data_IF_220209129321
#
_entry.id   IF_220209129321
#
_cell.length_a   1.000
_cell.length_b   1.000
_cell.length_c   1.000
_cell.angle_alpha   90.00
_cell.angle_beta   90.00
_cell.angle_gamma   90.00
#
_symmetry.space_group_name_H-M   'P 1'
#
loop_
_entity.id
_entity.type
_entity.pdbx_description
1 polymer ?
#
# COMPACT_ATOMS: atom_id res chain seq x y z
N UNK A 1 -3.77 -1.08 -12.47
CA UNK A 1 -4.46 -0.27 -13.33
C UNK A 1 -4.14 -0.54 -14.58
N UNK A 2 -3.41 0.18 -15.12
CA UNK A 2 -2.28 0.11 -16.51
C UNK A 2 -3.01 -1.09 -16.88
N UNK A 3 -2.54 -2.53 -16.51
CA UNK A 3 -2.48 -3.44 -16.74
C UNK A 3 -4.40 -4.15 -16.98
N UNK A 4 -5.17 -3.53 -16.59
CA UNK A 4 -6.20 -4.27 -16.61
C UNK A 4 -6.79 -3.27 -17.93
N UNK A 5 -6.50 -1.78 -18.35
CA UNK A 5 -6.93 -1.06 -19.05
C UNK A 5 -6.27 -1.99 -20.40
N UNK A 6 -4.81 -2.46 -20.29
CA UNK A 6 -4.63 -3.18 -21.35
C UNK A 6 -5.41 -4.87 -21.66
N UNK A 7 -6.50 -4.90 -21.44
CA UNK A 7 -7.29 -6.28 -21.00
C UNK A 7 -6.57 -7.14 -20.06
N UNK A 8 -5.91 -7.48 -19.00
CA UNK A 8 -5.82 -8.29 -18.26
C UNK A 8 -6.86 -8.02 -17.21
N UNK A 9 -7.07 -9.14 -16.45
CA UNK A 9 -8.41 -9.82 -15.89
C UNK A 9 -7.27 -9.69 -14.54
N UNK A 10 -7.90 -8.73 -13.59
CA UNK A 10 -7.35 -7.50 -12.01
C UNK A 10 -8.09 -7.95 -11.14
N UNK A 11 -7.54 -9.41 -10.39
CA UNK A 11 -8.73 -9.65 -8.95
C UNK A 11 -7.89 -9.58 -7.90
N UNK A 12 -8.47 -8.75 -7.08
CA UNK A 12 -7.70 -8.36 -5.90
C UNK A 12 -8.60 -9.41 -4.28
N UNK A 13 -8.31 -9.70 -3.10
CA UNK A 13 -8.80 -10.93 -2.81
C UNK A 13 -9.72 -11.83 -2.82
N UNK A 14 -8.58 -12.13 -3.75
CA UNK A 14 -8.83 -13.74 -4.43
C UNK A 14 -7.69 -14.68 -3.70
N UNK A 15 -7.53 -15.26 -2.93
CA UNK A 15 -6.60 -16.06 -2.36
C UNK A 15 -6.07 -17.39 -2.97
N UNK A 16 -5.02 -17.95 -2.99
CA UNK A 16 -4.23 -19.13 -3.81
C UNK A 16 -4.28 -19.91 -2.46
N UNK A 17 -5.06 -21.18 -2.94
CA UNK A 17 -5.00 -22.36 -1.64
C UNK A 17 -4.44 -23.65 -2.27
N UNK A 18 -4.55 -23.50 -3.35
CA UNK A 18 -3.70 -24.51 -3.98
C UNK A 18 -3.01 -24.57 -4.98
N UNK A 19 -2.00 -25.40 -6.01
CA UNK A 19 -1.96 -25.43 -7.10
C UNK A 19 -2.75 -26.66 -7.74
N UNK A 20 -2.94 -26.57 -9.25
CA UNK A 20 -2.98 -27.78 -10.11
C UNK A 20 -2.14 -28.46 -10.68
N UNK A 21 -2.27 -29.67 -10.92
CA UNK A 21 -1.17 -30.28 -11.66
C UNK A 21 -2.02 -30.98 -12.85
N UNK A 22 -1.67 -31.43 -14.19
CA UNK A 22 -1.71 -32.06 -14.75
C UNK A 22 -1.57 -33.81 -14.92
N UNK A 23 -1.68 -34.67 -15.71
CA UNK A 23 -1.28 -35.73 -16.02
C UNK A 23 0.11 -35.92 -15.81
N UNK A 24 0.87 -35.41 -16.90
CA UNK A 24 2.22 -35.46 -16.62
C UNK A 24 3.07 -34.99 -15.38
N UNK A 25 1.91 -34.19 -14.36
CA UNK A 25 2.93 -33.23 -13.06
C UNK A 25 3.13 -32.20 -13.08
N UNK A 26 3.02 -31.06 -14.43
CA UNK A 26 2.88 -29.94 -14.54
C UNK A 26 2.22 -29.19 -14.61
N UNK A 27 2.20 -28.16 -13.62
CA UNK A 27 1.45 -27.01 -13.12
C UNK A 27 0.57 -26.29 -14.25
N UNK A 28 -0.29 -26.28 -14.18
CA UNK A 28 -1.77 -25.88 -15.23
C UNK A 28 -2.83 -24.87 -14.44
N UNK A 29 -2.57 -24.75 -13.41
CA UNK A 29 -3.99 -23.95 -12.49
C UNK A 29 -3.77 -23.34 -11.19
N UNK A 30 -4.49 -23.48 -10.64
CA UNK A 30 -4.31 -22.64 -9.11
C UNK A 30 -6.17 -23.24 -8.70
N UNK A 31 -6.24 -23.27 -7.65
CA UNK A 31 -7.55 -23.20 -6.59
C UNK A 31 -7.22 -21.71 -5.90
N UNK A 32 -8.29 -21.51 -5.84
CA UNK A 32 -8.45 -20.04 -5.07
C UNK A 32 -10.04 -19.36 -4.51
N UNK A 33 -9.63 -18.80 -3.45
CA UNK A 33 -11.11 -18.57 -2.74
C UNK A 33 -11.01 -17.34 -2.74
N UNK A 34 -12.41 -16.89 -3.11
CA UNK A 34 -12.88 -15.42 -2.23
C UNK A 34 -12.86 -15.10 -1.54
N UNK A 35 -12.32 -13.83 -0.98
CA UNK A 35 -12.36 -13.92 0.97
C UNK A 35 -13.05 -12.38 1.47
N UNK A 36 -13.43 -11.80 -0.04
CA UNK A 36 -14.63 -11.09 0.22
C UNK A 36 -16.18 -11.25 0.81
N UNK A 37 -16.47 -12.65 0.14
CA UNK A 37 -17.64 -13.48 0.41
C UNK A 37 -17.73 -13.36 1.98
N UNK A 38 -16.78 -14.08 2.87
CA UNK A 38 -16.50 -14.34 4.24
C UNK A 38 -16.91 -12.97 4.99
N UNK A 39 -16.48 -12.13 4.41
CA UNK A 39 -16.06 -10.53 5.44
C UNK A 39 -18.15 -10.17 4.64
N UNK A 40 -18.88 -10.84 4.17
CA UNK A 40 -20.59 -10.52 3.86
C UNK A 40 -21.08 -11.87 5.13
N UNK A 41 -20.36 -12.44 5.30
CA UNK A 41 -21.17 -13.57 6.53
C UNK A 41 -21.54 -14.99 5.51
N UNK A 42 -21.17 -15.04 4.59
CA UNK A 42 -21.53 -16.14 3.58
C UNK A 42 -20.07 -17.43 3.72
N UNK A 43 -20.22 -17.87 2.76
CA UNK A 43 -18.67 -18.84 2.93
C UNK A 43 -18.31 -18.75 1.25
N UNK A 44 -16.77 -18.36 1.41
CA UNK A 44 -16.42 -18.38 0.43
C UNK A 44 -16.31 -19.41 -0.47
N UNK A 45 -16.37 -18.71 -1.76
CA UNK A 45 -16.33 -20.06 -3.34
C UNK A 45 -14.78 -20.46 -3.07
N UNK A 46 -14.53 -21.31 -3.43
CA UNK A 46 -13.63 -22.12 -3.95
C UNK A 46 -13.70 -22.52 -5.28
N UNK A 47 -13.16 -21.99 -6.04
CA UNK A 47 -13.11 -22.61 -7.69
C UNK A 47 -11.52 -22.51 -8.52
N UNK A 48 -11.48 -23.38 -9.54
CA UNK A 48 -10.24 -23.44 -10.28
C UNK A 48 -10.05 -22.44 -11.01
N UNK A 49 -8.51 -21.92 -11.51
CA UNK A 49 -8.36 -21.20 -12.21
C UNK A 49 -6.97 -21.80 -13.37
N UNK A 50 -7.96 -22.08 -14.71
CA UNK A 50 -6.41 -23.14 -15.42
C UNK A 50 -5.54 -21.82 -16.35
N UNK A 51 -4.07 -21.93 -15.82
CA UNK A 51 -3.75 -21.21 -17.18
C UNK A 51 -2.59 -22.89 -17.30
N UNK A 52 -1.44 -21.74 -18.39
CA UNK A 52 -0.38 -22.18 -19.34
C UNK A 52 0.29 -22.49 -18.86
N UNK A 53 0.44 -21.16 -17.86
CA UNK A 53 1.33 -21.42 -16.16
C UNK A 53 1.59 -20.32 -15.81
N UNK A 54 2.16 -20.75 -14.23
CA UNK A 54 2.02 -19.97 -13.00
C UNK A 54 2.93 -19.21 -12.52
N UNK A 55 3.04 -17.79 -12.49
CA UNK A 55 3.99 -16.85 -11.95
C UNK A 55 3.83 -16.62 -10.41
N UNK A 56 4.92 -17.38 -9.49
CA UNK A 56 4.37 -16.63 -7.92
C UNK A 56 5.53 -15.67 -7.87
N UNK A 57 4.68 -14.49 -7.75
CA UNK A 57 4.87 -13.18 -7.25
C UNK A 57 4.78 -12.49 -5.79
N UNK A 58 4.95 -13.69 -4.78
CA UNK A 58 3.99 -13.15 -3.73
C UNK A 58 5.15 -12.95 -2.41
N UNK A 59 5.76 -12.16 -3.24
CA UNK A 59 7.21 -11.35 -1.72
C UNK A 59 7.38 -12.43 -0.96
N UNK A 60 7.16 -11.80 0.54
CA UNK A 60 7.72 -12.50 1.89
C UNK A 60 7.09 -13.95 2.15
N UNK A 61 5.83 -14.07 1.09
CA UNK A 61 4.89 -15.06 1.22
C UNK A 61 5.53 -16.17 -0.19
N UNK A 62 6.42 -16.04 -0.94
CA UNK A 62 6.46 -16.84 -1.86
C UNK A 62 6.63 -18.20 -1.54
N UNK A 63 7.46 -18.71 -0.13
CA UNK A 63 7.60 -20.12 -0.19
C UNK A 63 6.91 -20.98 0.55
N UNK A 64 5.39 -19.99 1.43
CA UNK A 64 4.20 -20.55 1.35
C UNK A 64 3.63 -21.45 -0.27
N UNK A 65 3.83 -20.58 -1.24
CA UNK A 65 3.17 -20.91 -2.51
C UNK A 65 4.04 -22.07 -2.99
N UNK A 66 5.19 -21.94 -3.20
CA UNK A 66 6.39 -23.17 -3.45
C UNK A 66 6.08 -24.42 -2.16
N UNK A 67 5.57 -24.61 -1.14
CA UNK A 67 5.22 -25.31 -0.79
C UNK A 67 4.05 -26.13 -1.38
N UNK A 68 3.19 -25.33 -1.26
CA UNK A 68 2.14 -25.81 -2.31
C UNK A 68 2.22 -26.68 -3.38
N UNK A 69 3.61 -26.56 -4.27
CA UNK A 69 3.89 -27.00 -5.33
C UNK A 69 4.86 -28.95 -4.78
N UNK A 70 5.90 -28.43 -3.82
CA UNK A 70 6.99 -29.17 -3.34
C UNK A 70 6.78 -28.92 -1.53
N UNK A 71 6.02 -29.80 -0.97
CA UNK A 71 5.92 -29.74 0.26
C UNK A 71 7.44 -29.38 1.58
N UNK A 72 8.32 -30.19 0.91
CA UNK A 72 9.82 -30.77 1.44
C UNK A 72 10.77 -29.60 0.40
N UNK A 73 10.23 -28.26 0.18
CA UNK A 73 11.03 -27.53 -1.04
C UNK A 73 12.12 -26.42 0.65
N UNK A 74 13.42 -25.69 0.27
CA UNK A 74 13.96 -25.54 1.15
C UNK A 74 12.94 -23.91 0.81
N UNK A 75 12.86 -22.99 2.44
CA UNK A 75 12.95 -21.80 1.68
C UNK A 75 14.08 -21.21 1.85
N UNK A 76 13.87 -19.92 0.48
CA UNK A 76 14.58 -18.83 -0.52
C UNK A 76 14.29 -17.79 0.38
N UNK A 77 13.32 -17.79 1.50
CA UNK A 77 13.22 -16.14 1.95
C UNK A 77 14.01 -15.95 3.49
N UNK A 78 14.72 -14.98 3.34
CA UNK A 78 15.00 -14.49 5.06
C UNK A 78 14.33 -13.26 5.49
N UNK A 79 13.28 -13.50 5.90
CA UNK A 79 12.40 -12.11 6.07
C UNK A 79 12.78 -11.44 7.26
N UNK A 80 12.95 -9.74 6.87
CA UNK A 80 13.42 -8.98 8.11
C UNK A 80 12.46 -8.06 8.05
N UNK A 81 12.19 -7.63 9.24
CA UNK A 81 11.34 -6.18 9.60
C UNK A 81 12.03 -4.91 8.86
N UNK A 82 11.16 -3.78 8.50
CA UNK A 82 11.50 -2.58 8.62
C UNK A 82 10.58 -1.91 9.05
N UNK A 83 10.62 -1.15 10.23
CA UNK A 83 10.03 -0.09 11.22
C UNK A 83 10.46 1.29 10.61
N UNK A 84 9.05 1.98 10.23
CA UNK A 84 8.83 3.35 9.99
C UNK A 84 8.29 3.87 10.91
N UNK A 85 8.48 5.49 11.44
CA UNK A 85 7.60 6.12 12.61
C UNK A 85 7.26 7.78 11.40
N UNK A 86 6.16 7.81 11.44
CA UNK A 86 5.60 9.24 11.69
C UNK A 86 5.40 10.50 12.19
N UNK A 87 6.25 11.66 11.87
CA UNK A 87 6.10 13.12 12.79
C UNK A 87 5.59 14.11 12.29
N UNK A 88 5.30 14.98 12.95
CA UNK A 88 4.69 16.20 12.50
C UNK A 88 5.58 16.46 11.63
N UNK A 89 5.04 17.18 10.67
CA UNK A 89 5.72 17.68 9.60
C UNK A 89 6.92 19.23 9.92
N UNK A 90 6.64 19.76 11.13
CA UNK A 90 7.91 20.49 10.81
C UNK A 90 9.15 19.81 12.24
N UNK A 91 9.38 18.61 11.61
CA UNK A 91 10.54 17.80 12.26
C UNK A 91 11.14 17.80 10.81
N UNK A 92 10.87 18.02 9.87
CA UNK A 92 12.28 18.27 8.87
C UNK A 92 11.41 19.32 7.60
N UNK A 93 12.12 19.85 6.91
CA UNK A 93 12.26 21.21 6.07
C UNK A 93 11.63 20.32 5.26
N UNK A 94 10.56 20.58 4.20
CA UNK A 94 9.56 20.69 3.22
C UNK A 94 10.08 20.10 2.06
N UNK A 95 11.20 20.64 1.48
CA UNK A 95 12.19 20.46 0.16
C UNK A 95 13.58 19.66 0.90
N UNK A 96 13.56 18.95 1.77
CA UNK A 96 14.95 18.85 2.17
C UNK A 96 15.01 17.35 3.34
N UNK A 97 15.66 15.75 2.40
CA UNK A 97 15.99 14.84 3.27
C UNK A 97 17.40 15.24 4.02
N UNK A 98 17.44 14.25 5.22
CA UNK A 98 18.60 13.86 5.57
C UNK A 98 18.63 12.04 5.49
N UNK A 99 19.94 11.88 5.19
CA UNK A 99 20.49 10.22 5.61
C UNK A 99 21.73 10.33 6.29
N UNK A 100 21.41 9.71 7.22
CA UNK A 100 22.27 8.66 8.04
C UNK A 100 22.70 8.18 7.97
N UNK A 101 24.32 7.68 7.30
CA UNK A 101 24.71 6.11 7.13
C UNK A 101 25.54 5.54 7.95
N UNK A 102 25.36 6.10 9.24
CA UNK A 102 26.19 5.70 10.44
C UNK A 102 25.77 5.68 11.92
N UNK A 103 24.37 5.66 11.98
CA UNK A 103 23.55 5.60 13.68
C UNK A 103 24.33 4.82 14.15
N UNK A 104 23.98 5.37 15.27
CA UNK A 104 24.95 4.34 16.61
C UNK A 104 25.57 3.00 16.80
N UNK A 105 24.06 2.26 15.83
CA UNK A 105 25.06 1.15 16.18
C UNK A 105 25.18 0.68 14.33
N UNK A 106 25.72 1.59 13.01
CA UNK A 106 26.18 0.97 11.98
C UNK A 106 25.19 1.08 11.41
N UNK A 107 23.78 1.37 11.56
CA UNK A 107 22.71 0.97 10.62
C UNK A 107 22.20 2.74 9.61
N UNK A 108 21.70 2.35 8.96
CA UNK A 108 20.88 3.30 7.83
C UNK A 108 19.58 3.76 8.20
N UNK A 109 19.54 5.30 8.64
CA UNK A 109 18.33 6.30 8.86
C UNK A 109 18.02 7.28 7.54
N UNK A 110 16.86 7.50 7.91
CA UNK A 110 16.47 7.98 6.70
C UNK A 110 15.29 8.99 7.77
N UNK A 111 15.59 10.67 7.17
CA UNK A 111 14.60 11.82 8.09
C UNK A 111 13.97 12.33 6.63
N UNK A 112 12.69 12.28 6.24
CA UNK A 112 11.86 12.99 4.58
C UNK A 112 10.93 13.45 5.07
N UNK A 113 10.83 14.78 4.44
CA UNK A 113 9.29 15.27 4.46
C UNK A 113 8.50 14.36 3.60
N UNK A 114 7.18 13.76 4.18
CA UNK A 114 5.98 12.93 3.27
C UNK A 114 5.08 13.94 3.43
N UNK A 115 4.21 14.31 2.68
CA UNK A 115 2.78 14.48 2.89
C UNK A 115 2.87 15.43 4.02
N UNK A 116 3.53 16.11 4.23
CA UNK A 116 2.96 17.43 5.36
C UNK A 116 3.18 16.91 6.63
N UNK A 117 4.01 15.63 6.65
CA UNK A 117 4.61 15.20 7.90
C UNK A 117 5.91 14.97 7.95
N UNK A 118 6.60 14.21 8.65
CA UNK A 118 7.85 13.96 8.14
C UNK A 118 7.87 12.47 8.35
N UNK A 119 8.62 11.44 7.82
CA UNK A 119 9.18 9.83 8.09
C UNK A 119 9.67 9.81 8.43
N UNK A 120 10.51 8.80 9.48
CA UNK A 120 11.73 8.52 9.97
C UNK A 120 11.77 7.28 10.16
N UNK A 121 13.09 6.26 9.56
CA UNK A 121 13.13 5.15 10.06
C UNK A 121 14.54 4.66 8.26
N UNK A 122 14.89 3.31 8.65
CA UNK A 122 14.08 2.12 8.79
C UNK A 122 15.27 1.60 9.88
N UNK A 123 14.57 -0.06 10.94
CA UNK A 123 15.20 -0.79 11.51
C UNK A 123 15.57 -1.72 10.29
N UNK A 124 15.89 -2.84 10.85
CA UNK A 124 16.41 -3.88 10.27
C UNK A 124 16.33 -5.08 11.66
N UNK A 125 15.71 -6.33 11.32
CA UNK A 125 15.40 -6.85 12.34
C UNK A 125 14.93 -8.58 11.75
N UNK A 126 15.85 -9.90 11.95
CA UNK A 126 14.91 -11.17 11.88
C UNK A 126 13.57 -10.99 11.94
N UNK A 127 12.39 -11.41 11.37
CA UNK A 127 11.58 -11.66 11.76
C UNK A 127 10.57 -12.76 11.16
N UNK A 128 8.88 -12.57 11.78
CA UNK A 128 8.31 -13.75 11.05
C UNK A 128 7.49 -13.54 9.87
N UNK A 129 7.08 -13.96 9.06
CA UNK A 129 5.93 -13.59 8.31
C UNK A 129 4.42 -13.56 8.85
N UNK A 130 3.89 -12.33 8.80
CA UNK A 130 3.03 -11.96 9.22
C UNK A 130 2.23 -11.23 7.82
N UNK A 131 0.86 -11.30 8.12
CA UNK A 131 -0.50 -10.30 7.14
C UNK A 131 -0.25 -8.60 7.52
N UNK A 132 -0.31 -8.57 8.66
CA UNK A 132 -0.21 -7.16 9.09
C UNK A 132 1.35 -7.49 10.48
N UNK A 133 2.27 -6.93 10.06
CA UNK A 133 3.49 -6.97 10.95
C UNK A 133 3.44 -5.06 11.97
N UNK A 134 3.81 -5.49 13.13
CA UNK A 134 3.50 -4.51 14.39
C UNK A 134 4.63 -3.85 14.54
N UNK A 135 5.39 -2.61 14.36
CA UNK A 135 6.41 -1.65 15.34
C UNK A 135 6.42 -2.18 16.10
N UNK A 136 7.75 -2.40 16.60
CA UNK A 136 8.03 -2.69 17.97
C UNK A 136 8.18 -1.33 18.68
N UNK A 137 7.84 -1.39 20.08
CA UNK A 137 8.13 -0.45 20.90
C UNK A 137 9.82 -0.03 21.19
N UNK A 138 10.87 -1.09 20.66
CA UNK A 138 11.82 -0.56 21.30
C UNK A 138 12.59 -0.34 19.91
N UNK A 139 12.19 -0.63 18.73
CA UNK A 139 12.06 -0.07 17.25
C UNK A 139 12.13 1.37 17.35
N UNK A 140 10.40 1.59 17.84
CA UNK A 140 10.17 3.27 17.93
C UNK A 140 11.39 3.94 18.53
N UNK A 141 11.54 3.80 19.85
CA UNK A 141 12.11 4.14 20.82
C UNK A 141 13.49 4.40 20.18
N UNK A 142 14.47 3.26 19.45
CA UNK A 142 15.98 3.74 18.80
C UNK A 142 15.48 4.60 18.07
N UNK A 143 14.86 4.77 16.71
CA UNK A 143 14.18 5.91 16.07
C UNK A 143 14.27 7.02 16.49
N UNK A 144 13.85 7.12 17.34
CA UNK A 144 13.43 8.83 18.32
C UNK A 144 14.77 9.29 18.77
N UNK A 145 15.56 8.02 19.16
CA UNK A 145 16.72 8.46 19.97
C UNK A 145 17.89 9.12 18.96
N UNK A 146 18.06 8.39 17.58
CA UNK A 146 18.83 9.08 16.37
C UNK A 146 18.35 9.96 15.85
N UNK A 147 16.92 10.07 16.08
CA UNK A 147 16.29 11.67 15.40
C UNK A 147 16.70 12.92 16.22
N UNK A 148 16.92 12.84 17.59
CA UNK A 148 16.95 13.73 18.55
C UNK A 148 18.29 14.11 18.14
N UNK A 149 19.18 13.35 17.91
CA UNK A 149 20.86 13.71 17.71
C UNK A 149 20.73 14.94 16.61
N UNK A 150 20.10 15.24 15.81
CA UNK A 150 20.29 15.88 14.12
C UNK A 150 19.24 17.23 14.71
N UNK A 151 18.63 17.02 15.60
CA UNK A 151 17.94 18.24 16.06
C UNK A 151 18.19 19.49 16.77
N UNK A 152 17.61 20.59 16.34
CA UNK A 152 18.19 21.60 17.69
C UNK A 152 18.17 21.39 19.11
N UNK A 153 18.75 21.25 20.61
CA UNK A 153 19.31 20.94 21.59
C UNK A 153 17.17 21.28 22.29
N UNK A 154 16.48 22.51 21.98
CA UNK A 154 15.42 22.98 22.56
C UNK A 154 14.38 22.11 21.46
N UNK A 155 14.23 21.22 20.90
CA UNK A 155 13.14 20.33 20.16
C UNK A 155 13.22 19.50 20.76
N UNK A 156 12.33 19.27 21.59
CA UNK A 156 11.85 17.92 22.46
C UNK A 156 11.31 16.37 21.36
N UNK A 157 11.67 15.54 20.69
CA UNK A 157 10.91 14.30 20.04
C UNK A 157 10.55 13.54 21.25
N UNK A 158 9.49 12.99 21.09
CA UNK A 158 8.60 12.54 22.52
C UNK A 158 7.82 10.76 21.70
N UNK A 159 7.73 10.14 22.07
CA UNK A 159 6.75 9.13 21.62
C UNK A 159 5.16 9.37 21.18
N UNK A 160 4.55 10.47 22.10
CA UNK A 160 3.97 11.10 21.86
C UNK A 160 3.67 12.15 20.26
N UNK A 161 4.82 12.32 20.46
CA UNK A 161 4.92 12.85 18.66
C UNK A 161 4.21 11.83 17.52
N UNK A 162 4.64 10.91 17.93
CA UNK A 162 4.19 9.60 16.29
C UNK A 162 2.66 9.41 16.14
N UNK A 163 2.46 9.96 14.48
CA UNK A 163 1.09 10.05 14.30
C UNK A 163 1.00 8.62 13.89
N UNK A 164 1.88 7.63 13.00
CA UNK A 164 1.77 6.24 12.94
C UNK A 164 2.95 5.80 13.18
N UNK A 165 3.05 4.36 13.20
CA UNK A 165 4.44 4.04 13.10
C UNK A 165 3.74 2.64 12.71
N UNK A 166 4.93 1.86 11.64
CA UNK A 166 4.17 0.75 10.55
C UNK A 166 5.23 -0.40 10.44
N UNK A 167 4.84 -1.37 10.15
CA UNK A 167 6.73 -2.66 9.66
C UNK A 167 5.90 -2.64 8.58
N UNK A 168 7.24 -3.19 8.09
CA UNK A 168 7.33 -3.99 6.35
C UNK A 168 7.86 -5.23 6.49
N UNK A 169 7.70 -6.25 5.81
CA UNK A 169 8.50 -7.40 5.71
C UNK A 169 9.53 -7.26 4.15
N UNK A 170 10.75 -7.57 4.37
CA UNK A 170 11.80 -7.31 3.48
C UNK A 170 11.82 -9.12 2.83
N UNK A 171 11.46 -9.09 1.98
CA UNK A 171 11.71 -10.51 1.33
C UNK A 171 13.39 -10.86 0.68
N UNK A 172 14.28 -10.99 1.80
CA UNK A 172 15.64 -11.38 1.71
C UNK A 172 16.02 -12.86 0.77
N UNK A 173 16.67 -13.09 -0.30
CA UNK A 173 16.56 -14.26 -1.18
C UNK A 173 17.92 -14.59 -0.61
N UNK A 174 18.16 -15.93 -0.20
CA UNK A 174 18.96 -16.79 -0.79
C UNK A 174 18.93 -17.87 -2.28
N UNK A 175 20.08 -17.86 -2.80
CA UNK A 175 20.16 -18.57 -3.68
C UNK A 175 20.20 -19.88 -3.56
N UNK A 176 18.90 -21.46 -3.61
CA UNK A 176 19.11 -22.14 -3.58
C UNK A 176 20.39 -23.56 -4.29
N UNK A 177 21.02 -22.55 -4.90
CA UNK A 177 21.90 -23.30 -5.78
C UNK A 177 23.74 -23.19 -5.26
N UNK A 178 23.71 -21.81 -4.62
CA UNK A 178 25.02 -21.62 -4.01
C UNK A 178 25.46 -22.23 -3.04
N UNK A 179 27.00 -23.15 -3.17
CA UNK A 179 27.51 -24.19 -2.35
C UNK A 179 27.44 -23.09 -0.62
N UNK A 180 27.94 -21.66 -0.63
CA UNK A 180 28.15 -21.14 0.29
C UNK A 180 26.72 -21.03 1.22
N UNK A 181 26.20 -21.02 2.06
CA UNK A 181 24.76 -20.66 2.93
C UNK A 181 24.85 -19.14 3.08
N UNK A 182 25.73 -18.76 2.90
CA UNK A 182 25.67 -16.88 4.10
C UNK A 182 25.82 -16.12 2.56
N UNK A 183 25.19 -15.93 1.47
CA UNK A 183 25.35 -14.97 0.29
C UNK A 183 23.60 -14.65 0.22
N UNK A 184 23.27 -13.71 0.77
CA UNK A 184 22.07 -13.02 0.39
C UNK A 184 22.18 -12.80 -1.16
N UNK A 185 21.17 -13.11 -1.95
CA UNK A 185 20.99 -12.22 -3.42
C UNK A 185 20.38 -10.77 -3.21
N UNK A 186 21.58 -9.97 -3.68
CA UNK A 186 21.19 -8.59 -3.45
C UNK A 186 19.88 -8.30 -4.68
N UNK A 187 19.91 -9.18 -5.50
CA UNK A 187 19.03 -8.61 -6.66
C UNK A 187 17.69 -9.65 -6.21
N UNK A 188 16.93 -9.57 -7.62
CA UNK A 188 15.84 -10.76 -7.74
C UNK A 188 16.29 -12.12 -7.84
N UNK A 189 15.47 -12.98 -7.41
CA UNK A 189 16.11 -14.04 -8.23
C UNK A 189 14.53 -14.84 -8.72
N UNK A 190 14.84 -15.38 -9.83
CA UNK A 190 13.63 -16.00 -11.15
C UNK A 190 14.29 -17.51 -11.02
N UNK A 191 13.41 -18.12 -10.39
CA UNK A 191 13.55 -19.78 -10.90
C UNK A 191 12.45 -20.31 -11.20
N UNK A 192 12.54 -21.38 -11.73
CA UNK A 192 11.01 -22.44 -11.70
C UNK A 192 11.54 -23.48 -11.74
N UNK A 193 10.43 -24.38 -10.62
CA UNK A 193 10.43 -25.74 -10.28
C UNK A 193 10.32 -27.15 -11.07
N UNK A 194 10.60 -27.73 -10.68
CA UNK A 194 10.49 -29.28 -12.36
C UNK A 194 9.02 -29.56 -12.70
N UNK A 195 7.71 -28.88 -11.70
CA UNK A 195 6.76 -29.05 -11.96
C UNK A 195 6.33 -27.89 -13.41
N UNK A 196 7.27 -26.79 -13.16
CA UNK A 196 6.45 -25.68 -13.75
C UNK A 196 6.63 -24.54 -13.16
N UNK A 197 6.09 -24.44 -12.05
CA UNK A 197 6.19 -23.19 -10.81
C UNK A 197 7.65 -21.69 -11.05
N UNK A 198 6.92 -21.10 -11.69
CA UNK A 198 8.03 -19.91 -11.88
C UNK A 198 8.05 -19.16 -10.55
N UNK A 199 8.80 -19.10 -10.07
CA UNK A 199 8.93 -17.70 -9.13
C UNK A 199 9.54 -16.78 -9.13
N UNK A 200 9.59 -15.46 -9.08
CA UNK A 200 10.11 -14.15 -8.83
C UNK A 200 9.69 -13.61 -7.05
N UNK A 201 11.46 -13.53 -6.69
CA UNK A 201 10.92 -13.11 -5.58
C UNK A 201 12.48 -12.32 -5.09
N UNK A 202 12.57 -11.61 -4.42
CA UNK A 202 13.33 -10.61 -3.80
C UNK A 202 13.22 -9.34 -4.70
N UNK A 203 14.64 -8.28 -4.93
CA UNK A 203 14.70 -7.35 -5.48
C UNK A 203 13.89 -6.22 -4.51
N UNK A 204 13.67 -5.08 -5.58
CA UNK A 204 13.68 -3.72 -4.68
C UNK A 204 12.61 -3.06 -5.64
N UNK A 205 11.94 -2.21 -4.59
CA UNK A 205 10.73 -1.73 -5.39
C UNK A 205 11.42 -0.15 -6.88
N UNK A 206 12.63 0.23 -6.54
CA UNK A 206 13.71 0.63 -7.71
C UNK A 206 13.72 -0.01 -9.13
N UNK A 207 13.78 -1.72 -8.96
CA UNK A 207 13.57 -2.66 -10.18
C UNK A 207 12.83 -3.40 -10.45
N UNK A 208 11.80 -2.94 -9.71
CA UNK A 208 10.22 -4.02 -10.33
C UNK A 208 10.03 -3.78 -11.77
N UNK A 209 10.40 -3.13 -12.55
CA UNK A 209 10.36 -3.37 -13.95
C UNK A 209 11.02 -4.56 -14.90
N UNK A 210 12.41 -4.34 -14.23
CA UNK A 210 13.43 -5.27 -14.73
C UNK A 210 13.40 -6.76 -14.52
N UNK A 211 12.46 -6.66 -13.04
CA UNK A 211 12.02 -8.12 -12.15
C UNK A 211 10.91 -8.17 -12.64
N UNK A 212 9.91 -7.75 -13.41
CA UNK A 212 9.12 -8.41 -14.31
C UNK A 212 9.59 -8.61 -15.59
N UNK A 213 10.14 -7.64 -16.61
CA UNK A 213 10.73 -8.30 -17.68
C UNK A 213 11.40 -9.26 -17.54
N UNK A 214 12.52 -9.76 -16.66
CA UNK A 214 12.87 -10.40 -16.73
C UNK A 214 12.18 -12.12 -15.80
N UNK A 215 11.15 -11.98 -15.34
CA UNK A 215 10.35 -12.84 -15.11
C UNK A 215 9.05 -13.26 -16.45
N UNK A 216 8.92 -12.51 -16.73
CA UNK A 216 8.14 -12.68 -18.34
C UNK A 216 8.79 -13.16 -19.10
N UNK A 217 10.32 -12.79 -19.38
CA UNK A 217 10.76 -13.62 -20.94
C UNK A 217 11.02 -15.04 -19.76
N UNK A 218 11.31 -15.20 -18.78
CA UNK A 218 11.70 -16.77 -18.38
C UNK A 218 9.90 -17.51 -18.30
N UNK A 219 9.00 -16.55 -18.60
CA UNK A 219 7.72 -17.50 -18.73
C UNK A 219 7.59 -17.70 -20.18
N UNK A 220 7.89 -16.79 -20.78
CA UNK A 220 7.93 -17.14 -22.51
C UNK A 220 8.66 -18.30 -22.82
N UNK A 221 9.63 -18.79 -22.39
CA UNK A 221 10.59 -19.59 -22.83
C UNK A 221 10.31 -20.65 -21.98
N UNK A 222 9.49 -20.82 -20.62
CA UNK A 222 9.35 -22.00 -19.66
C UNK A 222 7.80 -23.06 -20.26
N UNK A 223 6.85 -21.72 -20.58
CA UNK A 223 5.42 -21.84 -21.22
C UNK A 223 5.29 -21.92 -22.59
N UNK A 224 6.39 -21.70 -23.42
CA UNK A 224 6.40 -21.67 -24.77
C UNK A 224 5.67 -20.77 -25.39
N UNK A 225 5.25 -19.69 -24.50
CA UNK A 225 4.22 -18.67 -25.38
C UNK A 225 4.96 -17.80 -26.45
N UNK A 226 3.67 -17.41 -27.43
CA UNK A 226 4.37 -16.35 -28.44
C UNK A 226 3.60 -14.88 -28.06
N UNK A 227 4.31 -13.99 -27.70
CA UNK A 227 4.08 -12.65 -28.10
C UNK A 227 3.63 -12.45 -29.19
N UNK A 228 2.19 -11.55 -29.02
CA UNK A 228 1.89 -10.84 -30.47
C UNK A 228 1.71 -9.63 -30.41
N UNK A 229 1.44 -9.16 -31.40
CA UNK A 229 2.20 -7.27 -31.44
C UNK A 229 -0.03 -7.18 -30.95
N UNK A 230 -0.26 -6.27 -30.21
CA UNK A 230 -1.51 -5.74 -30.30
C UNK A 230 -2.10 -4.06 -30.76
N UNK A 231 -2.32 -4.46 -32.17
CA UNK A 231 -2.68 -3.98 -32.95
C UNK A 231 -3.38 -2.58 -32.95
N UNK A 232 -4.44 -2.25 -32.22
CA UNK A 232 -5.24 -1.42 -31.71
C UNK A 232 -5.47 -1.38 -30.05
N UNK A 233 -4.02 -0.55 -29.43
CA UNK A 233 -4.45 -0.66 -28.17
C UNK A 233 -5.72 0.22 -27.59
N UNK A 234 -6.07 0.01 -26.28
CA UNK A 234 -6.50 0.64 -25.68
C UNK A 234 -6.32 1.98 -25.13
N UNK A 235 -7.23 3.22 -25.80
CA UNK A 235 -6.93 4.04 -25.24
C UNK A 235 -7.05 4.79 -23.51
N UNK A 236 -5.53 4.49 -23.09
CA UNK A 236 -6.01 4.53 -21.61
C UNK A 236 -5.20 6.05 -21.17
N UNK A 237 -5.36 6.75 -21.63
CA UNK A 237 -4.67 8.12 -21.78
C UNK A 237 -6.69 8.74 -20.72
N UNK A 238 -6.20 9.64 -20.26
CA UNK A 238 -7.32 10.53 -19.39
C UNK A 238 -7.29 11.39 -20.79
N UNK A 239 -6.42 11.62 -21.63
CA UNK A 239 -6.74 13.02 -22.69
C UNK A 239 -6.82 12.74 -23.69
N UNK A 240 -6.18 13.84 -25.09
CA UNK A 240 -6.16 13.28 -26.10
C UNK A 240 -4.51 13.12 -26.70
N UNK A 241 -4.06 12.68 -25.91
CA UNK A 241 -2.53 12.58 -25.65
C UNK A 241 -2.30 10.90 -25.83
N UNK A 242 -1.58 10.69 -27.21
CA UNK A 242 -1.51 8.89 -27.05
C UNK A 242 0.17 8.97 -26.46
N UNK A 243 -0.07 7.80 -26.45
CA UNK A 243 2.01 7.07 -26.35
C UNK A 243 2.23 6.66 -27.91
N UNK A 244 3.22 6.96 -27.85
CA UNK A 244 4.46 6.73 -29.29
C UNK A 244 5.02 5.48 -29.55
N UNK A 245 4.15 4.40 -28.53
CA UNK A 245 5.24 2.97 -27.86
C UNK A 245 4.56 2.39 -29.23
N UNK A 246 5.08 1.58 -30.08
CA UNK A 246 4.67 -0.23 -31.25
C UNK A 246 4.59 -0.74 -30.28
N UNK A 247 3.48 -1.62 -30.28
CA UNK A 247 3.08 -2.40 -29.22
C UNK A 247 3.04 -3.85 -29.74
N UNK A 248 4.61 -4.42 -30.47
CA UNK A 248 4.84 -5.30 -31.71
C UNK A 248 5.17 -6.67 -30.91
N UNK A 249 4.87 -6.38 -29.42
CA UNK A 249 5.00 -8.24 -28.82
C UNK A 249 6.28 -8.49 -28.13
N UNK A 250 6.98 -7.38 -27.91
CA UNK A 250 8.45 -6.96 -27.75
C UNK A 250 8.31 -6.56 -26.29
N UNK A 251 9.21 -6.59 -25.43
CA UNK A 251 9.40 -5.69 -24.12
C UNK A 251 9.00 -4.03 -24.17
N UNK A 252 8.29 -3.50 -24.07
CA UNK A 252 8.27 -2.11 -24.03
C UNK A 252 7.66 -1.17 -22.98
N UNK A 253 7.89 -2.07 -21.67
CA UNK A 253 7.94 -1.26 -20.67
C UNK A 253 8.44 0.08 -19.97
N UNK A 254 9.15 0.34 -20.76
CA UNK A 254 10.35 1.58 -20.33
C UNK A 254 9.83 2.39 -21.34
N UNK A 255 8.71 2.43 -21.89
CA UNK A 255 8.09 3.77 -22.66
C UNK A 255 6.79 3.71 -22.49
N UNK A 256 5.96 2.72 -22.26
CA UNK A 256 4.07 3.06 -21.89
C UNK A 256 4.28 3.01 -20.44
N UNK A 257 3.24 4.99 -20.68
CA UNK A 257 2.93 5.25 -19.35
C UNK A 257 1.82 5.21 -18.21
N UNK A 258 2.14 4.93 -17.33
CA UNK A 258 1.17 4.46 -16.50
C UNK A 258 0.01 5.31 -16.33
N UNK A 259 -1.23 4.80 -16.02
CA UNK A 259 -2.13 5.50 -16.04
C UNK A 259 -2.53 6.60 -14.62
N UNK A 260 -2.80 7.65 -15.06
CA UNK A 260 -2.65 8.83 -14.53
C UNK A 260 -1.26 9.77 -15.00
N UNK A 261 -0.70 9.20 -15.59
CA UNK A 261 0.80 9.53 -16.14
C UNK A 261 0.34 10.76 -17.87
N UNK A 262 -0.34 10.44 -18.41
CA UNK A 262 -0.60 11.15 -19.86
C UNK A 262 -1.12 12.56 -20.14
N UNK A 263 -1.94 12.69 -18.97
CA UNK A 263 -2.41 14.17 -18.69
C UNK A 263 -1.77 15.24 -17.57
N UNK A 264 -0.55 15.35 -16.37
CA UNK A 264 -0.44 15.05 -15.89
C UNK A 264 0.50 17.06 -16.09
N UNK A 265 0.45 17.67 -15.30
CA UNK A 265 1.12 18.32 -15.26
C UNK A 265 1.42 19.31 -14.28
N UNK A 266 2.41 20.13 -13.62
CA UNK A 266 2.46 20.87 -12.47
C UNK A 266 1.69 22.39 -12.51
N UNK A 267 0.64 22.35 -12.82
CA UNK A 267 -0.66 23.48 -13.52
C UNK A 267 -1.76 22.70 -13.15
N UNK A 268 -2.01 21.71 -13.52
CA UNK A 268 -3.03 20.93 -13.28
C UNK A 268 -3.70 21.18 -12.19
N UNK A 269 -3.92 21.78 -11.27
CA UNK A 269 -4.48 21.94 -10.13
C UNK A 269 -5.37 23.34 -10.40
N UNK A 270 -4.64 24.15 -10.90
CA UNK A 270 -5.39 25.34 -11.37
C UNK A 270 -6.66 25.05 -12.31
N UNK A 271 -6.61 24.05 -13.10
CA UNK A 271 -7.67 23.91 -13.67
C UNK A 271 -9.09 22.87 -13.26
N UNK A 272 -8.30 22.12 -11.95
CA UNK A 272 -9.49 21.68 -11.05
C UNK A 272 -10.21 22.39 -10.49
N UNK A 273 -9.63 23.69 -9.97
CA UNK A 273 -9.76 24.52 -9.22
C UNK A 273 -10.92 25.63 -9.38
N UNK A 274 -10.83 25.54 -11.00
CA UNK A 274 -11.43 26.39 -12.09
C UNK A 274 -12.59 25.84 -12.14
N UNK A 275 -13.04 24.48 -12.90
CA UNK A 275 -13.62 23.95 -13.10
C UNK A 275 -14.96 23.27 -12.02
N UNK A 276 -14.33 22.89 -10.84
CA UNK A 276 -14.86 22.12 -9.71
C UNK A 276 -15.23 23.17 -8.58
N UNK A 277 -14.30 23.74 -8.46
CA UNK A 277 -14.57 24.73 -7.24
C UNK A 277 -13.75 24.06 -5.86
N UNK A 278 -13.11 23.16 -5.91
CA UNK A 278 -12.18 22.85 -4.77
C UNK A 278 -11.28 23.34 -4.15
N UNK A 279 -11.09 23.21 -2.93
CA UNK A 279 -9.61 24.10 -2.16
C UNK A 279 -7.98 23.45 -3.02
N UNK A 280 -7.28 24.37 -2.59
CA UNK A 280 -6.13 24.63 -3.53
C UNK A 280 -5.03 23.37 -2.69
N UNK A 281 -5.20 23.00 -1.60
CA UNK A 281 -4.57 22.19 -1.23
C UNK A 281 -4.96 20.27 -1.82
N UNK A 282 -6.09 20.38 -1.72
CA UNK A 282 -7.20 19.27 -2.19
C UNK A 282 -6.39 19.44 -3.63
N UNK A 283 -6.93 20.01 -4.52
CA UNK A 283 -6.71 20.06 -5.92
C UNK A 283 -4.76 19.46 -6.40
N UNK A 284 -4.20 20.10 -5.78
CA UNK A 284 -2.73 20.02 -5.86
C UNK A 284 -2.64 18.28 -5.36
N UNK A 285 -3.10 17.78 -3.64
CA UNK A 285 -3.15 16.43 -3.60
C UNK A 285 -3.50 15.35 -4.69
N UNK A 286 -4.71 15.58 -5.58
CA UNK A 286 -5.32 15.07 -6.21
C UNK A 286 -4.40 15.35 -7.67
N UNK A 287 -3.68 15.97 -7.63
CA UNK A 287 -3.07 16.32 -9.34
C UNK A 287 -2.02 15.32 -8.92
N UNK A 288 -0.93 15.14 -8.05
CA UNK A 288 -0.03 14.93 -7.72
C UNK A 288 -0.40 13.24 -7.03
N UNK A 289 -1.16 13.07 -6.83
CA UNK A 289 -1.67 11.04 -6.82
C UNK A 289 -2.46 10.55 -7.84
N UNK A 290 -2.95 10.92 -8.28
CA UNK A 290 -3.78 10.52 -9.85
C UNK A 290 -3.86 11.31 -10.98
N UNK A 291 -2.70 12.04 -11.20
CA UNK A 291 -2.32 12.44 -12.51
C UNK A 291 -3.79 13.24 -13.41
N UNK A 292 -3.71 12.93 -14.46
CA UNK A 292 -4.90 12.98 -15.18
C UNK A 292 -6.52 12.24 -14.69
N UNK A 293 -6.37 11.33 -13.68
CA UNK A 293 -7.43 10.90 -13.41
C UNK A 293 -7.63 11.55 -12.18
N UNK A 294 -7.44 12.79 -11.68
CA UNK A 294 -7.88 14.10 -10.64
C UNK A 294 -9.18 14.46 -10.99
N UNK A 295 -9.08 14.52 -12.41
CA UNK A 295 -10.29 15.01 -12.87
C UNK A 295 -11.86 14.55 -12.64
N UNK A 296 -11.71 13.03 -12.63
CA UNK A 296 -12.79 11.82 -12.45
C UNK A 296 -13.10 12.27 -10.95
N UNK A 297 -11.55 12.02 -10.21
CA UNK A 297 -11.95 11.98 -8.91
C UNK A 297 -12.64 12.90 -8.38
N UNK A 298 -12.11 14.69 -8.47
CA UNK A 298 -12.73 15.80 -8.79
C UNK A 298 -14.90 15.53 -9.19
N UNK A 299 -14.65 15.28 -10.01
CA UNK A 299 -15.72 14.71 -10.75
C UNK A 299 -17.13 14.07 -9.72
N UNK A 300 -16.48 13.11 -9.05
CA UNK A 300 -16.90 11.94 -8.27
C UNK A 300 -17.51 12.46 -6.87
N UNK A 301 -16.84 13.97 -6.05
CA UNK A 301 -17.01 14.48 -5.32
C UNK A 301 -17.99 14.97 -4.58
N UNK A 302 -18.87 15.25 -3.59
CA UNK A 302 -19.83 15.62 -3.00
C UNK A 302 -19.54 17.35 -3.47
N UNK A 303 -21.21 18.15 -3.81
CA UNK A 303 -21.27 19.59 -3.27
C UNK A 303 -21.07 19.29 -1.73
N UNK A 304 -20.39 20.64 -1.64
CA UNK A 304 -20.61 20.93 0.28
C UNK A 304 -21.66 21.96 0.66
N UNK A 305 -22.22 22.50 -0.45
CA UNK A 305 -23.18 23.24 0.25
C UNK A 305 -22.70 25.01 0.39
N UNK A 306 -21.71 24.93 0.40
CA UNK A 306 -21.04 26.34 0.76
C UNK A 306 -20.59 27.07 -0.81
N UNK A 307 -20.58 28.16 -0.46
CA UNK A 307 -19.75 29.34 -0.98
C UNK A 307 -18.51 28.97 -2.04
N UNK A 308 -17.79 28.06 -1.31
CA UNK A 308 -16.30 27.69 -1.13
C UNK A 308 -15.47 27.01 -0.17
N UNK A 309 -15.32 25.79 -0.93
CA UNK A 309 -15.37 25.31 -1.57
C UNK A 309 -16.41 24.30 -2.31
N UNK A 310 -16.89 24.75 -3.40
CA UNK A 310 -17.97 24.14 -3.88
C UNK A 310 -18.22 22.46 -3.72
N UNK A 311 -17.52 21.69 -4.21
CA UNK A 311 -17.35 20.17 -4.13
C UNK A 311 -15.90 19.91 -3.48
N UNK A 312 -16.19 18.43 -2.98
CA UNK A 312 -14.89 18.03 -2.23
C UNK A 312 -15.00 18.24 -0.88
N UNK A 313 -16.24 16.93 0.13
CA UNK A 313 -16.25 17.15 1.56
C UNK A 313 -15.01 16.39 1.96
N UNK A 314 -13.79 17.16 2.81
CA UNK A 314 -12.68 16.92 3.39
C UNK A 314 -13.38 15.30 4.65
N UNK A 315 -12.61 14.15 4.26
CA UNK A 315 -12.87 12.87 4.66
C UNK A 315 -11.91 13.41 6.47
N UNK A 316 -10.72 14.13 6.30
CA UNK A 316 -10.67 14.20 7.58
C UNK A 316 -9.93 15.90 7.53
N UNK A 317 -10.06 16.11 8.57
CA UNK A 317 -9.89 17.56 9.18
C UNK A 317 -8.37 18.27 8.83
N UNK A 318 -7.70 17.14 8.75
CA UNK A 318 -5.90 17.21 8.77
C UNK A 318 -5.26 16.69 7.40
N UNK A 319 -5.73 16.03 6.73
CA UNK A 319 -5.50 15.70 5.19
C UNK A 319 -6.30 16.38 4.14
N UNK A 320 -6.17 16.55 2.94
CA UNK A 320 -6.64 16.82 1.70
C UNK A 320 -7.16 15.88 1.13
N UNK A 321 -7.72 15.06 1.77
CA UNK A 321 -8.22 13.83 1.43
C UNK A 321 -10.15 13.86 1.50
N UNK A 322 -10.15 13.43 0.22
CA UNK A 322 -12.10 14.09 0.07
C UNK A 322 -12.96 12.62 -0.58
N UNK A 323 -14.03 12.99 0.01
CA UNK A 323 -15.18 11.93 -0.51
C UNK A 323 -15.29 11.09 -1.97
N UNK A 324 -14.69 12.19 -2.84
CA UNK A 324 -14.94 11.87 -4.51
C UNK A 324 -13.33 10.52 -4.59
N UNK A 325 -12.61 10.47 -3.46
CA UNK A 325 -11.33 9.33 -3.79
C UNK A 325 -11.90 8.06 -3.06
N UNK A 326 -13.26 8.59 -2.19
CA UNK A 326 -13.29 6.70 -1.61
C UNK A 326 -14.43 6.17 -3.12
N UNK A 327 -15.52 7.31 -3.51
CA UNK A 327 -15.88 6.60 -4.57
C UNK A 327 -14.56 6.40 -5.85
N UNK A 328 -14.02 6.82 -6.00
CA UNK A 328 -12.76 6.84 -7.35
C UNK A 328 -12.22 5.13 -7.24
N UNK A 329 -11.94 5.08 -5.44
CA UNK A 329 -11.16 4.15 -5.12
C UNK A 329 -12.07 2.43 -5.43
N UNK A 330 -13.34 2.86 -5.26
CA UNK A 330 -14.08 1.49 -5.46
C UNK A 330 -14.35 1.03 -6.56
N UNK A 331 -14.85 2.07 -7.65
CA UNK A 331 -15.25 1.93 -9.00
C UNK A 331 -14.05 2.40 -9.61
N UNK A 332 -12.51 2.48 -9.73
CA UNK A 332 -11.89 2.10 -10.64
C UNK A 332 -10.41 1.55 -10.30
N UNK A 333 -10.30 1.69 -8.53
CA UNK A 333 -9.06 1.03 -8.18
C UNK A 333 -9.50 -0.40 -7.00
N UNK A 334 -10.74 -1.01 -7.56
CA UNK A 334 -11.16 -2.27 -6.61
C UNK A 334 -10.85 -2.22 -5.35
N UNK A 335 -11.27 -1.37 -4.92
CA UNK A 335 -10.96 -0.77 -3.13
C UNK A 335 -12.59 -1.81 -2.69
N UNK A 336 -12.03 -3.01 -1.75
CA UNK A 336 -13.61 -3.91 -1.43
C UNK A 336 -13.51 -4.00 0.29
N UNK A 337 -12.37 -3.13 0.82
CA UNK A 337 -12.63 -2.65 2.24
C UNK A 337 -11.93 -1.54 2.56
N UNK A 338 -12.36 -0.91 3.30
CA UNK A 338 -11.99 0.57 4.31
C UNK A 338 -10.74 0.57 4.23
N UNK A 339 -9.96 -1.01 4.72
CA UNK A 339 -8.23 -0.73 4.89
C UNK A 339 -7.85 -0.12 3.35
N UNK A 340 -8.47 -0.67 2.12
CA UNK A 340 -8.27 -0.45 0.84
C UNK A 340 -7.81 0.81 1.00
N UNK A 341 -8.59 1.43 1.18
CA UNK A 341 -9.07 2.98 1.54
C UNK A 341 -8.29 4.03 2.17
N UNK A 342 -8.19 3.61 3.35
CA UNK A 342 -7.50 4.36 4.35
C UNK A 342 -5.93 4.27 4.28
N UNK A 343 -5.32 2.81 3.97
CA UNK A 343 -3.74 2.58 4.04
C UNK A 343 -3.07 2.91 2.64
N UNK A 344 -3.77 2.18 1.57
CA UNK A 344 -3.82 1.79 0.07
C UNK A 344 -4.06 2.98 -1.00
N UNK A 345 -4.76 3.87 -1.00
CA UNK A 345 -5.12 4.50 -1.69
C UNK A 345 -5.12 6.25 -1.37
N UNK A 346 -5.47 6.34 -0.06
CA UNK A 346 -5.08 7.80 0.35
C UNK A 346 -4.02 7.58 1.37
N UNK A 347 -3.41 7.28 1.78
CA UNK A 347 -2.44 6.76 2.80
C UNK A 347 -2.65 7.41 4.18
N UNK A 348 -3.48 7.07 4.43
CA UNK A 348 -4.03 8.51 5.80
C UNK A 348 -3.74 7.25 7.06
N UNK A 349 -3.83 5.55 7.03
CA UNK A 349 -3.63 5.60 8.07
C UNK A 349 -1.73 5.10 8.24
N UNK A 350 -1.18 5.18 6.96
CA UNK A 350 0.12 5.20 7.35
C UNK A 350 0.71 6.89 7.81
N UNK A 351 0.16 8.00 7.82
CA UNK A 351 0.10 9.12 7.96
C UNK A 351 0.19 9.59 9.79
N UNK A 352 -0.95 9.02 9.69
CA UNK A 352 -2.03 9.64 11.20
C UNK A 352 -2.92 8.25 11.82
N UNK A 353 -2.41 7.50 12.80
CA UNK A 353 -3.34 6.16 13.04
C UNK A 353 -4.75 7.09 13.56
N UNK A 354 -4.80 7.84 14.09
CA UNK A 354 -6.09 8.52 14.81
C UNK A 354 -6.38 9.29 13.83
N UNK A 355 -6.07 10.13 12.78
CA UNK A 355 -6.85 10.84 12.14
C UNK A 355 -7.81 9.86 10.97
N UNK A 356 -6.89 8.56 10.68
CA UNK A 356 -7.65 7.33 9.90
C UNK A 356 -8.47 6.81 10.79
N UNK A 357 -8.66 6.81 11.83
CA UNK A 357 -9.69 6.16 12.98
C UNK A 357 -10.79 7.66 13.04
N UNK A 358 -10.69 8.79 13.12
CA UNK A 358 -11.30 9.76 12.77
C UNK A 358 -12.43 9.69 11.32
N UNK A 359 -11.77 9.42 10.45
CA UNK A 359 -12.54 9.54 9.04
C UNK A 359 -12.71 7.44 8.97
N UNK A 360 -12.97 7.10 9.80
CA UNK A 360 -13.54 5.47 9.46
C UNK A 360 -14.61 5.64 8.91
N UNK A 361 -15.40 6.19 10.31
CA UNK A 361 -17.35 6.01 10.14
C UNK A 361 -17.45 6.61 8.78
N UNK A 362 -17.49 8.18 7.96
CA UNK A 362 -17.28 8.44 7.10
C UNK A 362 -16.99 7.68 5.89
N UNK A 363 -15.61 6.51 5.60
CA UNK A 363 -15.44 6.17 4.69
C UNK A 363 -15.94 4.12 4.69
N UNK A 364 -16.69 4.39 5.77
CA UNK A 364 -17.45 2.72 5.86
C UNK A 364 -18.85 3.42 4.85
N UNK A 365 -19.22 4.00 5.41
CA UNK A 365 -20.36 4.78 4.69
C UNK A 365 -20.58 5.18 3.31
N UNK A 366 -19.71 5.83 3.31
CA UNK A 366 -19.67 5.96 1.54
C UNK A 366 -19.30 4.86 0.88
N UNK A 367 -18.53 3.64 1.73
CA UNK A 367 -18.04 2.31 0.33
C UNK A 367 -19.24 1.92 0.67
N UNK A 368 -19.90 1.52 1.86
CA UNK A 368 -21.68 0.91 1.92
C UNK A 368 -22.89 1.48 1.41
N UNK A 369 -22.70 3.08 0.77
CA UNK A 369 -23.32 3.20 -0.10
C UNK A 369 -23.13 2.71 -1.20
N UNK A 370 -21.76 2.59 -1.86
CA UNK A 370 -20.94 2.52 -3.39
C UNK A 370 -21.26 0.59 -3.39
N UNK A 371 -21.03 -0.30 -2.32
CA UNK A 371 -20.88 -1.51 -2.71
C UNK A 371 -22.33 -2.29 -2.00
N UNK A 372 -23.39 -1.31 -1.59
CA UNK A 372 -24.23 -2.07 -0.90
C UNK A 372 -24.25 -3.04 0.35
N UNK A 373 -23.15 -2.47 1.23
CA UNK A 373 -23.42 -2.91 2.64
C UNK A 373 -24.24 -2.58 3.29
N UNK A 374 -24.70 -4.21 3.87
CA UNK A 374 -25.39 -3.62 5.12
C UNK A 374 -24.89 -3.79 6.53
N UNK A 375 -25.53 -3.58 7.66
CA UNK A 375 -24.98 -3.12 8.86
C UNK A 375 -24.05 -4.22 9.47
N UNK A 376 -23.92 -5.20 9.33
CA UNK A 376 -23.23 -6.26 9.58
C UNK A 376 -22.08 -6.04 8.78
N UNK A 377 -21.85 -5.74 7.60
CA UNK A 377 -20.69 -5.81 6.42
C UNK A 377 -20.24 -4.38 7.05
N UNK A 378 -20.89 -3.15 7.58
CA UNK A 378 -20.16 -2.08 8.48
C UNK A 378 -19.76 -2.76 9.82
N UNK A 379 -19.90 -3.21 10.39
CA UNK A 379 -19.76 -3.55 11.24
C UNK A 379 -18.17 -4.51 11.66
N UNK A 380 -18.24 -5.42 10.62
CA UNK A 380 -17.66 -5.79 10.41
C UNK A 380 -15.98 -4.90 9.76
N UNK A 381 -16.50 -4.40 8.81
CA UNK A 381 -15.60 -3.27 8.69
C UNK A 381 -14.92 -2.51 9.41
N UNK A 382 -15.33 -1.78 10.58
CA UNK A 382 -15.26 -1.35 11.76
C UNK A 382 -14.25 -1.92 12.24
N UNK A 383 -14.38 -3.56 12.89
CA UNK A 383 -13.79 -4.31 13.26
C UNK A 383 -12.55 -4.35 13.14
N UNK A 384 -12.45 -4.97 12.06
CA UNK A 384 -10.94 -5.23 11.14
C UNK A 384 -10.28 -4.17 10.70
N UNK A 385 -10.83 -3.03 10.75
CA UNK A 385 -9.84 -1.45 10.26
C UNK A 385 -9.34 -1.13 11.50
N UNK A 386 -10.38 -1.08 13.04
CA UNK A 386 -9.73 -0.46 13.57
C UNK A 386 -8.72 -1.64 14.53
N UNK A 387 -9.12 -3.34 14.38
CA UNK A 387 -7.25 -3.75 14.22
C UNK A 387 -6.46 -3.31 13.53
N UNK A 388 -6.22 -3.25 12.16
CA UNK A 388 -5.75 -3.01 11.60
C UNK A 388 -4.76 -1.58 11.64
N UNK A 389 -5.84 -0.47 12.07
CA UNK A 389 -5.04 0.60 12.69
C UNK A 389 -4.19 0.45 14.31
N UNK A 390 -4.86 -0.45 14.60
CA UNK A 390 -3.64 -1.26 15.71
C UNK A 390 -1.96 -1.26 15.44
N UNK A 391 -1.86 -1.76 14.22
CA UNK A 391 -0.76 -2.35 13.37
C UNK A 391 -0.26 -1.45 12.98
N UNK A 392 -0.44 0.16 12.71
CA UNK A 392 -0.32 1.27 12.29
C UNK A 392 -0.28 1.77 13.10
N UNK A 393 0.51 1.44 14.62
CA UNK A 393 0.40 2.24 15.81
C UNK A 393 -0.74 3.34 16.61
N UNK A 394 -1.70 2.87 16.74
CA UNK A 394 -2.90 3.08 17.18
C UNK A 394 -3.38 3.21 18.53
N UNK A 395 -2.91 4.07 19.46
CA UNK A 395 -3.03 3.89 21.20
C UNK A 395 -3.67 3.09 21.61
N UNK A 396 -3.44 1.44 22.29
CA UNK A 396 -4.46 0.82 22.95
C UNK A 396 -5.58 0.73 23.23
N UNK A 397 -6.07 2.31 24.25
CA UNK A 397 -7.14 2.86 24.94
C UNK A 397 -7.86 3.27 23.39
N UNK A 398 -7.60 3.53 22.25
CA UNK A 398 -8.43 4.06 20.89
C UNK A 398 -8.79 2.83 20.24
N UNK A 399 -8.43 1.39 20.63
CA UNK A 399 -9.20 0.63 19.51
C UNK A 399 -10.06 -0.29 20.49
N UNK A 400 -10.56 0.41 21.63
CA UNK A 400 -11.39 0.25 22.03
C UNK A 400 -13.08 1.17 21.77
N UNK A 401 -12.69 1.82 21.37
CA UNK A 401 -13.65 2.82 20.67
C UNK A 401 -14.56 2.38 20.01
N UNK A 402 -16.08 2.82 20.39
CA UNK A 402 -16.85 2.63 19.48
C UNK A 402 -16.97 3.30 18.16
N UNK A 403 -18.03 2.78 17.24
CA UNK A 403 -18.15 4.24 15.74
C UNK A 403 -18.96 4.89 16.12
N UNK A 404 -19.63 5.04 17.31
CA UNK A 404 -20.70 6.15 17.71
C UNK A 404 -19.80 7.03 18.33
N UNK A 405 -18.73 6.57 19.21
CA UNK A 405 -17.64 7.44 19.96
C UNK A 405 -17.04 8.20 19.33
N UNK A 406 -16.73 7.58 18.11
CA UNK A 406 -15.67 8.50 17.49
C UNK A 406 -16.76 9.42 16.55
N UNK A 407 -17.53 9.08 16.13
CA UNK A 407 -18.53 10.17 15.41
C UNK A 407 -18.62 11.41 16.36
N UNK A 408 -19.12 10.94 17.61
CA UNK A 408 -19.05 12.01 18.95
C UNK A 408 -17.86 12.99 19.29
N UNK A 409 -16.81 12.64 17.89
CA UNK A 409 -15.62 13.56 18.25
C UNK A 409 -14.81 12.64 19.49
N UNK A 410 -14.70 11.56 20.53
CA UNK A 410 -14.10 10.92 21.23
C UNK A 410 -12.52 10.49 21.11
N UNK A 411 -12.06 10.67 19.52
CA UNK A 411 -11.09 9.92 19.18
C UNK A 411 -9.64 11.51 20.00
N UNK A 412 -10.00 12.63 19.98
CA UNK A 412 -9.56 13.75 20.56
C UNK A 412 -9.68 14.05 21.79
N UNK A 413 -10.14 12.97 22.64
CA UNK A 413 -10.03 13.51 24.20
C UNK A 413 -8.77 12.31 24.56
N UNK A 414 -7.67 12.93 25.43
CA UNK A 414 -6.58 12.44 25.55
C UNK A 414 -7.36 11.51 27.55
N UNK A 415 -6.61 10.37 26.94
CA UNK A 415 -6.66 9.81 28.55
C UNK A 415 -5.61 9.94 29.06
N UNK A 416 -5.86 9.70 30.46
CA UNK A 416 -4.61 10.02 31.61
C UNK A 416 -2.99 9.72 31.13
N UNK A 417 -2.87 8.86 30.54
CA UNK A 417 -1.57 8.24 29.87
C UNK A 417 -1.23 9.33 28.57
N UNK A 418 -2.31 9.12 27.90
CA UNK A 418 -1.99 10.11 26.94
C UNK A 418 -1.31 11.66 27.17
N UNK A 419 -2.66 12.38 28.22
CA UNK A 419 -2.41 13.72 28.97
C UNK A 419 -0.86 13.19 29.57
N UNK A 420 -0.35 12.59 29.81
CA UNK A 420 0.57 12.75 31.07
C UNK A 420 2.04 12.60 29.63
N UNK A 421 1.63 12.82 28.30
CA UNK A 421 2.61 12.59 26.99
C UNK A 421 2.67 14.33 26.91
N UNK A 422 1.99 15.19 26.66
CA UNK A 422 1.78 16.00 26.25
C UNK A 422 1.88 17.04 27.03
N UNK A 423 1.36 17.25 28.57
CA UNK A 423 1.28 17.82 29.54
C UNK A 423 2.75 18.23 30.57
N UNK A 424 3.42 19.09 31.06
CA UNK A 424 4.12 18.99 31.32
C UNK A 424 4.42 18.75 32.80
N UNK A 425 3.17 18.50 33.45
CA UNK A 425 2.96 18.71 34.61
C UNK A 425 3.07 17.24 35.48
N UNK A 426 4.89 17.76 35.96
CA UNK A 426 5.65 16.68 37.12
C UNK A 426 7.03 16.40 37.53
N UNK A 427 7.40 17.96 37.10
CA UNK A 427 8.61 18.11 37.68
C UNK A 427 9.01 19.37 38.08
N UNK A 428 8.14 20.37 38.92
CA UNK A 428 8.86 21.39 39.21
C UNK A 428 9.14 21.64 40.74
#
# INVERSE_FOLDING_TARGET
MTAALYGVTVVNHLEVTGLEKNAEGRINGARVKDIVREKDGKAADEFSIRAKGVINATGPFCDAIRKLDEPTVQDIVAPSSGVHIILPGYYSPSDMGLIDPSTSDGRVIFFLPWQGNTIAGTTDAPTKIAANPVAGEEEIDWILSEIRRYLQPEINVRRGDVLAAWSGIRPLVRDPKAKKTEGLVRNHLVTTSPAGLLTCSGGKWTTYREMAEDAVNEAIKEFNLTPRPLGDPPRISGTSLLDDTTLDGSCQTHRVRLVGAHGFSKTLFINLIQHYGIETDIAKHLCESYGDRAWTVAALSAPTEQRFPVRGQRISALYPYVDGEVRYAVRHEYACTAVDVLARRTRLAFLNAQAALEALPKVIDLMAGELGWDSKRKDKEWKDSVQFLGSMGLPKGKLTLTRKEVEEGKVGTYGDEEWSLYARHGQY
#
